data_IF_076274191023
#
_entry.id   IF_076274191023
#
_cell.length_a   1.000
_cell.length_b   1.000
_cell.length_c   1.000
_cell.angle_alpha   90.00
_cell.angle_beta   90.00
_cell.angle_gamma   90.00
#
_symmetry.space_group_name_H-M   'P 1'
#
loop_
_entity.id
_entity.type
_entity.pdbx_description
1 polymer ?
#
# COMPACT_ATOMS: atom_id res chain seq x y z
N UNK A 1 7.64 -14.79 -13.89
CA UNK A 1 7.09 -15.37 -15.12
C UNK A 1 6.25 -14.06 -15.59
N UNK A 2 6.85 -13.01 -15.85
CA UNK A 2 6.01 -11.83 -16.53
C UNK A 2 5.93 -12.03 -17.65
N UNK A 3 4.52 -11.45 -18.55
CA UNK A 3 4.28 -11.79 -19.87
C UNK A 3 5.06 -12.94 -20.62
N UNK A 4 5.12 -14.01 -20.11
CA UNK A 4 5.30 -15.16 -20.95
C UNK A 4 4.49 -15.70 -21.52
N UNK A 5 4.35 -15.92 -22.70
CA UNK A 5 3.87 -16.62 -23.43
C UNK A 5 3.64 -18.61 -23.29
N UNK A 6 2.56 -18.92 -23.31
CA UNK A 6 2.07 -20.51 -22.87
C UNK A 6 2.86 -20.68 -21.76
N UNK A 7 2.79 -19.69 -20.89
CA UNK A 7 3.28 -19.86 -19.37
C UNK A 7 2.36 -20.74 -18.26
N UNK A 8 0.83 -20.48 -19.09
CA UNK A 8 -0.01 -21.98 -17.64
C UNK A 8 0.68 -23.27 -18.32
N UNK A 9 0.69 -23.99 -19.85
CA UNK A 9 1.39 -24.83 -20.47
C UNK A 9 2.61 -25.33 -19.67
N UNK A 10 3.38 -24.25 -19.92
CA UNK A 10 4.97 -24.86 -19.61
C UNK A 10 4.89 -25.54 -17.87
N UNK A 11 3.75 -24.47 -17.06
CA UNK A 11 3.74 -24.76 -15.67
C UNK A 11 2.91 -25.76 -15.50
N UNK A 12 2.37 -25.98 -16.26
CA UNK A 12 1.66 -28.13 -16.55
C UNK A 12 2.52 -29.05 -17.03
N UNK A 13 3.34 -28.73 -17.78
CA UNK A 13 4.36 -29.27 -17.95
C UNK A 13 5.39 -29.56 -16.92
N UNK A 14 5.83 -28.78 -16.17
CA UNK A 14 6.66 -28.93 -14.99
C UNK A 14 5.97 -29.69 -13.90
N UNK A 15 4.85 -29.75 -13.38
CA UNK A 15 3.82 -29.74 -12.61
C UNK A 15 3.95 -31.37 -12.60
N UNK A 16 4.16 -31.65 -13.46
CA UNK A 16 4.21 -33.19 -14.12
C UNK A 16 5.61 -34.10 -14.53
N UNK A 17 6.65 -33.18 -14.17
CA UNK A 17 8.44 -33.63 -13.85
C UNK A 17 8.33 -34.40 -12.61
N UNK A 18 9.30 -35.51 -13.13
CA UNK A 18 9.69 -36.28 -12.04
C UNK A 18 10.76 -35.86 -11.11
N UNK A 19 11.21 -34.71 -11.09
CA UNK A 19 12.31 -33.91 -10.60
C UNK A 19 11.25 -32.77 -9.56
N UNK A 20 12.31 -33.08 -7.98
CA UNK A 20 11.41 -32.21 -7.22
C UNK A 20 12.55 -31.14 -7.37
N UNK A 21 11.34 -30.28 -7.36
CA UNK A 21 11.98 -28.47 -7.71
C UNK A 21 12.24 -28.10 -6.17
N UNK A 22 13.27 -27.56 -6.23
CA UNK A 22 13.48 -26.72 -4.95
C UNK A 22 13.70 -24.67 -4.57
N UNK A 23 12.11 -24.61 -5.32
CA UNK A 23 12.11 -23.42 -5.64
C UNK A 23 11.64 -22.89 -4.24
N UNK A 24 12.62 -21.55 -4.49
CA UNK A 24 12.82 -20.83 -2.81
C UNK A 24 11.81 -19.31 -3.30
N UNK A 25 11.59 -18.87 -4.30
CA UNK A 25 11.24 -17.40 -5.24
C UNK A 25 10.24 -18.25 -6.17
N UNK A 26 8.96 -17.42 -6.12
CA UNK A 26 7.75 -17.52 -7.46
C UNK A 26 6.85 -16.22 -7.66
N UNK A 27 7.44 -15.93 -9.00
CA UNK A 27 7.00 -14.95 -9.39
C UNK A 27 5.53 -15.08 -10.27
N UNK A 28 4.32 -15.02 -10.54
CA UNK A 28 3.82 -14.82 -11.67
C UNK A 28 2.59 -13.98 -11.94
N UNK A 29 2.70 -13.47 -13.21
CA UNK A 29 1.49 -12.50 -13.56
C UNK A 29 0.77 -13.05 -14.64
N UNK A 30 -0.85 -13.24 -14.78
CA UNK A 30 -1.75 -13.55 -15.72
C UNK A 30 -2.78 -12.77 -15.03
N UNK A 31 -3.28 -12.37 -16.78
CA UNK A 31 -4.56 -11.78 -17.30
C UNK A 31 -5.05 -12.40 -17.87
N UNK A 32 -6.49 -13.30 -17.82
CA UNK A 32 -7.23 -14.20 -18.10
C UNK A 32 -8.01 -13.57 -19.52
N UNK A 33 -7.89 -12.01 -20.10
CA UNK A 33 -8.26 -11.52 -20.62
C UNK A 33 -7.33 -11.13 -21.69
N UNK A 34 -6.21 -10.87 -21.49
CA UNK A 34 -4.75 -10.72 -22.08
C UNK A 34 -4.10 -12.12 -22.88
N UNK A 35 -3.91 -13.26 -21.64
CA UNK A 35 -3.41 -14.19 -21.66
C UNK A 35 -4.09 -15.41 -22.46
N UNK A 36 -5.22 -15.23 -22.96
CA UNK A 36 -6.50 -15.69 -23.39
C UNK A 36 -7.57 -16.06 -22.92
N UNK A 37 -8.30 -15.46 -23.40
CA UNK A 37 -9.68 -15.44 -22.74
C UNK A 37 -10.75 -17.07 -22.42
N UNK A 38 -10.66 -17.29 -20.93
CA UNK A 38 -11.42 -18.22 -20.13
C UNK A 38 -9.91 -19.37 -19.92
N UNK A 39 -8.70 -18.68 -19.72
CA UNK A 39 -8.08 -19.36 -19.05
C UNK A 39 -7.60 -20.43 -17.48
N UNK A 40 -7.79 -21.47 -17.68
CA UNK A 40 -7.74 -22.06 -16.35
C UNK A 40 -6.64 -21.53 -15.29
N UNK A 41 -6.68 -21.51 -14.46
CA UNK A 41 -5.71 -20.90 -13.47
C UNK A 41 -4.88 -22.49 -12.65
N UNK A 42 -5.76 -23.90 -12.93
CA UNK A 42 -5.34 -25.08 -12.43
C UNK A 42 -4.17 -25.30 -12.81
N UNK A 43 -3.61 -25.35 -13.82
CA UNK A 43 -1.69 -25.24 -14.02
C UNK A 43 -1.57 -24.71 -13.19
N UNK A 44 -1.23 -23.19 -12.98
CA UNK A 44 -0.06 -22.53 -11.80
C UNK A 44 -0.53 -22.83 -10.30
N UNK A 45 -1.88 -23.39 -9.76
CA UNK A 45 -2.43 -23.45 -8.84
C UNK A 45 -2.10 -25.10 -9.05
N UNK A 46 -2.05 -25.71 -9.64
CA UNK A 46 -1.10 -27.61 -9.86
C UNK A 46 0.22 -27.35 -9.37
N UNK A 47 0.71 -26.62 -10.46
CA UNK A 47 3.02 -26.12 -9.86
C UNK A 47 3.11 -25.96 -8.22
N UNK A 48 2.48 -24.93 -8.16
CA UNK A 48 2.39 -24.34 -7.00
C UNK A 48 2.81 -24.98 -5.36
N UNK A 49 1.32 -26.43 -5.37
CA UNK A 49 1.15 -27.02 -4.47
C UNK A 49 2.42 -28.96 -4.83
N UNK A 50 3.01 -28.92 -6.37
CA UNK A 50 3.51 -30.06 -6.36
C UNK A 50 5.03 -30.26 -6.06
N UNK A 51 5.47 -28.40 -5.64
CA UNK A 51 6.64 -28.63 -4.61
C UNK A 51 6.79 -28.18 -3.29
N UNK A 52 7.92 -27.75 -2.39
CA UNK A 52 7.52 -27.67 -0.79
C UNK A 52 8.52 -26.62 -0.59
N UNK A 53 8.56 -25.65 0.22
CA UNK A 53 9.83 -24.79 0.62
C UNK A 53 9.66 -23.63 0.25
N UNK A 54 8.48 -23.38 -0.73
CA UNK A 54 8.92 -21.78 -1.43
C UNK A 54 8.58 -20.79 -0.05
N UNK A 55 9.64 -19.51 -0.44
CA UNK A 55 9.88 -18.60 0.48
C UNK A 55 9.30 -17.40 0.14
N UNK A 56 9.27 -17.07 -1.11
CA UNK A 56 8.89 -16.07 -1.63
C UNK A 56 7.20 -16.08 -2.89
N UNK A 57 6.31 -15.80 -2.32
CA UNK A 57 5.40 -15.70 -3.46
C UNK A 57 4.95 -14.33 -3.96
N UNK A 58 5.14 -14.33 -5.10
CA UNK A 58 4.59 -13.00 -5.33
C UNK A 58 3.78 -13.05 -7.11
N UNK A 59 1.92 -12.94 -6.47
CA UNK A 59 1.23 -13.07 -7.65
C UNK A 59 0.70 -11.52 -8.30
N UNK A 60 0.07 -11.38 -9.23
CA UNK A 60 -0.64 -10.62 -9.99
C UNK A 60 -1.76 -11.09 -11.23
N UNK A 61 -2.94 -11.62 -10.15
CA UNK A 61 -4.02 -12.04 -11.22
C UNK A 61 -5.44 -11.21 -11.53
N UNK A 62 -5.49 -11.14 -12.55
CA UNK A 62 -6.25 -10.15 -12.94
C UNK A 62 -7.36 -11.03 -13.95
N UNK A 63 -8.21 -11.10 -13.46
CA UNK A 63 -9.67 -11.30 -14.16
C UNK A 63 -10.11 -12.83 -14.23
N UNK A 64 -9.76 -13.31 -12.70
CA UNK A 64 -9.83 -14.60 -12.30
C UNK A 64 -11.00 -15.21 -11.20
N UNK A 65 -11.61 -15.99 -11.21
CA UNK A 65 -12.82 -16.54 -10.22
C UNK A 65 -12.55 -16.99 -8.95
N UNK A 66 -11.13 -17.55 -8.72
CA UNK A 66 -9.99 -18.92 -8.28
C UNK A 66 -9.92 -18.54 -7.07
N UNK A 67 -10.10 -16.93 -6.17
CA UNK A 67 -9.97 -17.02 -4.83
C UNK A 67 -9.82 -17.44 -4.10
N UNK A 68 -10.38 -18.93 -3.34
CA UNK A 68 -10.32 -19.58 -2.53
C UNK A 68 -9.41 -20.72 -2.86
N UNK A 69 -9.03 -20.99 -3.81
CA UNK A 69 -7.91 -22.06 -4.09
C UNK A 69 -6.49 -21.28 -4.19
N UNK A 70 -6.48 -19.77 -3.70
CA UNK A 70 -5.07 -19.04 -3.98
C UNK A 70 -5.30 -19.19 -2.74
N UNK A 71 -6.20 -18.73 -1.51
CA UNK A 71 -5.72 -19.19 -0.20
C UNK A 71 -5.35 -20.60 0.32
N UNK A 72 -5.92 -21.75 -0.56
CA UNK A 72 -5.79 -23.02 0.01
C UNK A 72 -3.97 -22.84 -0.39
N UNK A 73 -3.78 -22.61 -1.88
CA UNK A 73 -1.91 -22.80 -1.88
C UNK A 73 -1.22 -22.11 -1.13
N UNK A 74 -1.50 -20.62 -0.40
CA UNK A 74 -0.83 -20.28 0.83
C UNK A 74 -0.98 -20.58 1.87
N UNK A 75 -1.86 -21.38 2.36
CA UNK A 75 -1.73 -22.22 3.53
C UNK A 75 -0.58 -23.64 3.03
N UNK A 76 -0.84 -24.00 2.10
CA UNK A 76 0.16 -24.82 1.60
C UNK A 76 1.58 -24.63 2.09
N UNK A 77 2.06 -23.26 1.63
CA UNK A 77 3.51 -22.88 2.02
C UNK A 77 3.58 -22.31 3.66
N UNK A 78 2.35 -22.70 4.22
CA UNK A 78 2.51 -21.36 5.75
C UNK A 78 3.34 -21.39 6.72
N UNK A 79 4.35 -22.78 6.84
CA UNK A 79 5.34 -22.98 7.21
C UNK A 79 7.01 -22.12 7.10
N UNK A 80 7.10 -22.10 5.35
CA UNK A 80 8.20 -21.80 4.59
C UNK A 80 7.77 -20.47 4.16
N UNK A 81 6.79 -19.87 3.98
CA UNK A 81 6.51 -18.74 3.27
C UNK A 81 6.56 -17.04 4.07
N UNK A 82 7.55 -16.66 3.78
CA UNK A 82 8.64 -15.63 4.50
C UNK A 82 8.03 -14.17 3.77
N UNK A 83 8.17 -14.11 2.38
CA UNK A 83 7.38 -13.08 1.59
C UNK A 83 5.95 -13.37 1.12
N UNK A 84 4.72 -12.58 0.87
CA UNK A 84 3.48 -12.45 -0.04
C UNK A 84 3.73 -11.22 -0.25
N UNK A 85 3.10 -10.98 -2.08
CA UNK A 85 3.10 -10.27 -2.51
C UNK A 85 1.72 -10.78 -3.71
N UNK A 86 0.42 -9.99 -3.36
CA UNK A 86 -1.04 -10.36 -3.65
C UNK A 86 -1.53 -8.91 -4.19
N UNK A 87 -1.58 -8.80 -5.67
CA UNK A 87 -2.46 -8.57 -6.53
C UNK A 87 -3.65 -9.13 -7.27
N UNK A 88 -5.05 -8.05 -6.89
CA UNK A 88 -6.00 -8.83 -7.77
C UNK A 88 -6.36 -7.89 -8.58
N UNK A 89 -6.61 -8.15 -9.62
CA UNK A 89 -7.56 -7.02 -10.26
C UNK A 89 -8.56 -7.82 -11.25
N UNK A 90 -10.19 -6.97 -11.37
CA UNK A 90 -11.04 -7.50 -12.10
C UNK A 90 -11.70 -6.28 -12.85
N UNK A 91 -12.49 -6.56 -13.84
CA UNK A 91 -13.32 -5.58 -14.60
C UNK A 91 -14.45 -5.44 -13.64
N UNK A 92 -14.59 -4.25 -13.00
CA UNK A 92 -15.98 -3.93 -12.30
C UNK A 92 -16.72 -3.22 -13.24
N UNK A 93 -18.26 -3.17 -13.25
CA UNK A 93 -19.25 -2.33 -13.82
C UNK A 93 -19.17 -0.77 -13.35
N UNK A 94 -19.30 0.04 -14.29
CA UNK A 94 -19.30 1.35 -14.38
C UNK A 94 -20.50 2.21 -13.97
N UNK A 95 -21.75 1.05 -14.51
CA UNK A 95 -22.84 1.48 -14.77
C UNK A 95 -23.72 0.61 -13.99
N UNK A 96 -25.08 0.69 -13.65
CA UNK A 96 -25.80 -0.45 -12.80
C UNK A 96 -26.37 -1.45 -13.50
N UNK A 97 -25.89 -1.11 -15.29
CA UNK A 97 -26.68 -2.19 -16.09
C UNK A 97 -25.67 -2.85 -16.25
N UNK A 98 -24.35 -2.99 -15.85
CA UNK A 98 -23.01 -3.58 -16.14
C UNK A 98 -22.49 -3.60 -18.07
N UNK A 99 -23.16 -2.13 -18.48
CA UNK A 99 -22.68 -2.45 -20.22
C UNK A 99 -21.04 -1.27 -20.07
N UNK A 100 -20.79 -0.98 -19.28
CA UNK A 100 -18.85 -0.23 -19.15
C UNK A 100 -18.88 -1.14 -18.09
N UNK A 101 -17.32 -1.79 -18.71
CA UNK A 101 -16.77 -1.96 -17.10
C UNK A 101 -15.07 -1.81 -17.32
N UNK A 102 -14.49 -1.34 -16.32
CA UNK A 102 -13.32 -0.95 -16.43
C UNK A 102 -12.26 -1.72 -15.17
N UNK A 103 -10.77 -2.30 -15.87
CA UNK A 103 -10.20 -3.23 -14.77
C UNK A 103 -10.35 -2.10 -13.37
N UNK A 104 -10.17 -2.97 -12.17
CA UNK A 104 -9.86 -2.02 -11.19
C UNK A 104 -9.40 -2.90 -10.12
N UNK A 105 -8.55 -2.01 -9.25
CA UNK A 105 -8.10 -3.43 -7.97
C UNK A 105 -8.72 -3.83 -6.92
N UNK A 106 -8.84 -5.53 -6.56
CA UNK A 106 -10.07 -5.71 -5.41
C UNK A 106 -9.27 -6.18 -4.76
N UNK A 107 -10.08 -6.14 -3.20
CA UNK A 107 -9.62 -6.48 -2.20
C UNK A 107 -9.40 -8.81 -2.45
N UNK A 108 -8.51 -8.87 -1.76
CA UNK A 108 -8.30 -10.32 -2.11
C UNK A 108 -9.79 -10.90 -0.98
N UNK A 109 -10.61 -11.81 -2.00
CA UNK A 109 -11.72 -12.40 -1.36
C UNK A 109 -11.16 -13.58 -0.33
N UNK A 110 -10.17 -14.21 -0.45
CA UNK A 110 -9.09 -15.04 0.57
C UNK A 110 -9.04 -14.32 1.33
N UNK A 111 -8.60 -12.99 1.46
CA UNK A 111 -8.91 -11.96 2.91
C UNK A 111 -9.76 -12.22 4.12
N UNK A 112 -11.32 -12.35 3.45
CA UNK A 112 -12.67 -12.23 4.04
C UNK A 112 -12.27 -13.10 4.23
N UNK A 113 -12.39 -14.02 6.06
CA UNK A 113 -12.79 -15.36 6.55
C UNK A 113 -11.91 -16.37 6.81
N UNK A 114 -10.47 -16.02 6.02
CA UNK A 114 -9.33 -16.80 5.86
C UNK A 114 -7.86 -16.49 6.26
N UNK A 115 -7.99 -15.04 6.89
CA UNK A 115 -6.71 -14.07 7.26
C UNK A 115 -5.92 -14.95 8.13
N UNK A 116 -6.37 -16.18 8.83
CA UNK A 116 -6.39 -17.11 10.02
C UNK A 116 -4.79 -17.80 9.15
N UNK A 117 -5.28 -17.97 7.94
CA UNK A 117 -3.96 -18.86 7.12
C UNK A 117 -3.42 -18.74 7.13
N UNK A 118 -2.85 -17.39 7.14
CA UNK A 118 -1.55 -16.46 7.07
C UNK A 118 -0.94 -16.85 8.64
N UNK A 119 0.47 -17.57 8.32
CA UNK A 119 1.09 -17.88 9.35
C UNK A 119 2.47 -16.44 9.74
N UNK A 120 1.39 -15.19 10.08
CA UNK A 120 1.97 -14.19 10.69
C UNK A 120 3.53 -14.33 11.26
N UNK A 121 3.20 -14.98 11.57
CA UNK A 121 5.01 -14.85 13.02
C UNK A 121 5.90 -15.64 12.22
N UNK A 122 6.04 -15.77 10.85
CA UNK A 122 7.22 -16.20 9.91
C UNK A 122 6.87 -15.37 8.95
N UNK A 123 6.10 -14.52 8.43
CA UNK A 123 6.25 -13.47 7.74
C UNK A 123 6.59 -12.27 7.92
N UNK A 124 7.82 -12.16 6.95
CA UNK A 124 8.48 -11.00 7.21
C UNK A 124 8.22 -9.56 6.47
N UNK A 125 7.02 -10.10 5.15
CA UNK A 125 6.93 -9.13 4.00
C UNK A 125 5.26 -9.17 3.60
N UNK A 126 4.79 -8.50 3.82
CA UNK A 126 3.52 -8.61 3.44
C UNK A 126 3.14 -7.54 2.19
N UNK A 127 2.01 -7.76 0.69
CA UNK A 127 2.26 -6.76 -0.21
C UNK A 127 0.79 -7.86 -0.77
N UNK A 128 -0.80 -6.58 -0.34
CA UNK A 128 -1.96 -6.72 -0.60
C UNK A 128 -2.90 -5.85 -0.75
N UNK A 129 -3.47 -5.79 -2.06
CA UNK A 129 -4.60 -4.58 -3.19
C UNK A 129 -5.83 -4.96 -2.16
N UNK A 130 -5.73 -4.05 -0.63
CA UNK A 130 -6.90 -3.89 0.09
C UNK A 130 -6.67 -2.34 0.48
N UNK A 131 -8.07 -1.74 0.72
CA UNK A 131 -7.70 -0.34 1.84
C UNK A 131 -7.28 -0.53 2.83
N UNK A 132 -6.75 0.37 3.95
CA UNK A 132 -6.15 0.55 4.95
C UNK A 132 -6.58 -0.29 6.25
N UNK A 133 -8.03 -0.04 6.47
CA UNK A 133 -9.11 -0.30 7.23
C UNK A 133 -9.30 -1.88 7.31
N UNK A 134 -9.37 -2.22 5.93
CA UNK A 134 -9.62 -3.69 5.29
C UNK A 134 -8.54 -4.38 6.01
N UNK A 135 -7.26 -4.08 5.65
CA UNK A 135 -5.78 -4.36 5.98
C UNK A 135 -5.68 -4.82 7.52
N UNK A 136 -6.25 -3.25 8.31
CA UNK A 136 -6.76 -3.46 9.59
C UNK A 136 -7.49 -4.47 10.47
N UNK A 137 -8.32 -5.14 9.89
CA UNK A 137 -8.94 -5.80 10.41
C UNK A 137 -8.88 -7.08 9.88
N UNK A 138 -8.39 -7.40 9.10
CA UNK A 138 -7.64 -8.66 9.20
C UNK A 138 -5.88 -8.52 10.19
N UNK A 139 -5.39 -7.64 10.07
CA UNK A 139 -4.10 -7.54 11.02
C UNK A 139 -4.22 -7.71 12.37
N UNK A 140 -5.22 -7.03 12.80
CA UNK A 140 -5.37 -6.34 14.68
C UNK A 140 -5.46 -7.56 15.39
N UNK A 141 -6.30 -8.41 15.24
CA UNK A 141 -6.76 -9.81 15.87
C UNK A 141 -4.94 -10.41 16.09
N UNK A 142 -4.34 -10.33 14.89
CA UNK A 142 -2.76 -10.98 14.97
C UNK A 142 -1.63 -10.15 15.35
N UNK A 143 -2.04 -9.32 15.72
CA UNK A 143 -0.84 -7.96 15.66
C UNK A 143 0.39 -8.22 16.40
N UNK A 144 0.09 -8.74 17.52
CA UNK A 144 1.27 -9.44 18.84
C UNK A 144 2.12 -10.19 18.41
N UNK A 145 1.52 -11.48 17.68
CA UNK A 145 2.34 -12.39 16.95
C UNK A 145 2.96 -12.33 15.55
N UNK A 146 2.49 -10.90 15.27
CA UNK A 146 3.13 -10.77 13.85
C UNK A 146 4.95 -10.73 13.90
N UNK A 147 5.53 -11.57 12.74
CA UNK A 147 6.99 -11.16 12.40
C UNK A 147 7.09 -9.78 11.22
N UNK A 148 5.89 -9.09 10.57
CA UNK A 148 6.20 -8.68 9.55
C UNK A 148 7.00 -7.26 9.46
N UNK A 149 8.11 -7.28 8.77
CA UNK A 149 8.43 -5.94 8.79
C UNK A 149 8.56 -4.86 7.72
N UNK A 150 7.74 -5.63 7.09
CA UNK A 150 7.53 -4.62 5.44
C UNK A 150 5.91 -5.25 5.16
N UNK A 151 5.01 -3.79 5.46
CA UNK A 151 3.98 -3.73 4.85
C UNK A 151 3.55 -2.94 3.66
N UNK A 152 3.30 -3.54 2.89
CA UNK A 152 2.59 -2.60 1.45
C UNK A 152 1.13 -2.91 1.20
N UNK A 153 0.50 -1.73 0.94
CA UNK A 153 -0.74 -1.89 0.61
C UNK A 153 -0.66 -1.24 -0.66
N UNK A 154 -0.96 -1.99 -1.55
CA UNK A 154 -0.75 -1.85 -2.92
C UNK A 154 -1.91 -1.67 -3.78
N UNK A 155 -1.94 -0.56 -4.87
CA UNK A 155 -2.34 -0.63 -6.28
C UNK A 155 -2.17 -0.18 -7.17
N UNK A 156 -2.56 0.06 -8.03
CA UNK A 156 -2.59 0.02 -9.53
C UNK A 156 -2.42 1.77 -9.47
N UNK A 157 -0.87 2.11 -10.31
CA UNK A 157 -0.75 3.26 -10.33
C UNK A 157 -1.30 4.33 -11.60
N UNK A 158 -2.28 3.86 -12.50
CA UNK A 158 -2.44 4.23 -13.44
C UNK A 158 -4.35 4.28 -12.57
N UNK A 159 -4.96 3.54 -11.83
CA UNK A 159 -6.58 3.83 -11.28
C UNK A 159 -6.22 5.48 -11.00
N UNK A 160 -5.25 5.97 -9.79
CA UNK A 160 -4.69 7.22 -9.47
C UNK A 160 -4.01 7.83 -9.69
N UNK A 161 -3.41 8.21 -11.12
CA UNK A 161 -2.87 9.01 -11.99
C UNK A 161 -3.10 10.03 -11.61
N UNK A 162 -4.17 10.70 -11.17
CA UNK A 162 -4.56 12.00 -11.20
C UNK A 162 -4.21 12.86 -9.86
N UNK A 163 -3.65 11.87 -9.05
CA UNK A 163 -3.61 12.19 -7.95
C UNK A 163 -2.02 12.43 -7.16
N UNK A 164 -1.86 12.86 -6.13
CA UNK A 164 -0.77 13.09 -5.45
C UNK A 164 -0.55 12.61 -4.17
N UNK A 165 -0.65 11.36 -4.15
CA UNK A 165 -0.49 10.69 -2.58
C UNK A 165 0.16 11.01 -1.67
N UNK A 166 1.82 11.36 -1.94
CA UNK A 166 2.14 11.80 -0.94
C UNK A 166 1.91 13.46 -0.57
N UNK A 167 1.64 14.41 -1.41
CA UNK A 167 1.04 15.35 -0.84
C UNK A 167 -0.16 15.42 0.02
N UNK A 168 -1.17 14.74 -0.48
CA UNK A 168 -2.64 14.35 0.36
C UNK A 168 -1.91 14.04 1.89
N UNK A 169 -1.76 13.04 1.53
CA UNK A 169 -0.87 12.33 2.77
C UNK A 169 -0.01 13.52 4.10
N UNK A 170 0.76 13.83 3.65
CA UNK A 170 1.72 14.81 4.23
C UNK A 170 0.75 15.85 4.69
N UNK A 171 -0.38 16.44 4.00
CA UNK A 171 -1.06 17.30 4.16
C UNK A 171 -1.88 17.42 5.21
N UNK A 172 -2.94 15.76 5.11
CA UNK A 172 -3.60 15.21 6.03
C UNK A 172 -2.61 15.28 7.88
N UNK A 173 -1.75 14.84 7.78
CA UNK A 173 -0.46 14.97 8.95
C UNK A 173 0.00 15.91 9.60
N UNK A 174 0.13 17.17 8.69
CA UNK A 174 0.56 18.55 9.39
C UNK A 174 -1.36 19.22 9.83
N UNK A 175 -1.93 18.85 8.98
CA UNK A 175 -3.39 19.23 9.95
C UNK A 175 -3.58 18.77 10.93
N UNK A 176 -3.44 17.52 11.16
CA UNK A 176 -3.70 16.61 12.33
C UNK A 176 -3.20 17.45 13.36
N UNK A 177 -2.02 17.26 13.01
CA UNK A 177 -1.08 17.84 14.42
C UNK A 177 -1.30 19.28 14.85
N UNK A 178 -1.87 20.46 13.74
CA UNK A 178 -1.84 21.63 14.55
C UNK A 178 -3.44 21.54 15.15
N UNK A 179 -3.97 20.80 14.66
CA UNK A 179 -5.44 20.68 15.95
C UNK A 179 -4.59 20.10 17.13
N UNK A 180 -4.10 19.08 17.41
CA UNK A 180 -3.55 18.62 18.69
C UNK A 180 -2.77 19.21 19.57
N UNK A 181 -1.94 20.49 18.46
CA UNK A 181 -1.09 21.42 19.11
C UNK A 181 -2.38 22.65 19.67
N UNK A 182 -3.39 22.82 19.03
CA UNK A 182 -4.32 23.82 19.87
C UNK A 182 -4.78 23.49 20.94
N UNK A 183 -5.11 21.72 21.14
CA UNK A 183 -6.17 21.24 22.13
C UNK A 183 -4.95 21.42 23.19
N UNK A 184 -3.79 21.37 22.93
CA UNK A 184 -2.75 21.17 24.09
C UNK A 184 -2.57 22.61 25.19
N UNK A 185 -2.77 23.61 24.61
CA UNK A 185 -2.76 25.18 25.36
C UNK A 185 -4.28 25.29 26.25
N UNK A 186 -5.13 24.47 26.63
CA UNK A 186 -6.16 25.03 27.02
C UNK A 186 -6.22 24.39 28.35
N UNK A 187 -5.05 24.62 29.10
CA UNK A 187 -4.89 24.44 30.62
C UNK A 187 -4.82 26.24 31.03
N UNK A 188 -5.69 26.17 32.36
CA UNK A 188 -6.46 27.44 33.18
C UNK A 188 -5.55 28.16 32.87
N UNK A 189 -5.66 29.61 32.71
CA UNK A 189 -4.40 30.81 32.96
C UNK A 189 -6.11 31.80 33.87
N UNK A 190 -5.17 32.46 35.16
CA UNK A 190 -6.18 32.92 36.00
C UNK A 190 -6.75 34.87 34.93
N UNK A 191 -7.83 34.70 34.91
CA UNK A 191 -8.53 35.99 34.72
C UNK A 191 -7.62 37.40 35.07
N UNK A 192 -6.96 38.16 34.44
CA UNK A 192 -7.42 39.52 34.13
C UNK A 192 -7.24 40.22 32.83
N UNK A 193 -8.04 40.97 32.68
CA UNK A 193 -8.99 42.19 31.58
C UNK A 193 -8.79 43.09 31.29
N UNK A 194 -9.09 44.00 30.62
CA UNK A 194 -8.51 44.01 29.31
C UNK A 194 -7.60 44.81 28.65
N UNK A 195 -6.62 44.70 27.74
CA UNK A 195 -6.22 45.75 26.71
C UNK A 195 -6.80 45.24 25.57
N UNK A 196 -7.50 46.21 24.89
CA UNK A 196 -7.65 46.39 23.39
C UNK A 196 -6.26 46.70 22.39
N UNK A 197 -6.16 45.65 21.45
CA UNK A 197 -5.68 45.78 20.76
C UNK A 197 -6.14 45.30 19.87
N UNK A 198 -6.33 45.41 18.26
CA UNK A 198 -6.89 44.42 17.51
C UNK A 198 -6.57 43.29 16.99
N UNK A 199 -6.48 42.03 16.82
CA UNK A 199 -6.16 41.19 16.48
C UNK A 199 -7.19 40.52 15.14
N UNK A 200 -8.38 41.19 15.29
CA UNK A 200 -9.64 40.71 14.17
C UNK A 200 -8.80 40.76 12.69
N UNK A 201 -7.78 41.15 12.34
CA UNK A 201 -7.73 41.92 10.90
C UNK A 201 -6.44 40.47 10.29
N UNK A 202 -5.39 39.41 11.11
CA UNK A 202 -4.75 38.98 10.26
C UNK A 202 -5.63 37.58 9.93
N UNK A 203 -7.16 37.16 10.79
CA UNK A 203 -7.94 35.98 9.94
C UNK A 203 -7.86 36.32 8.79
N UNK A 204 -8.16 37.50 8.31
CA UNK A 204 -8.71 37.97 6.79
C UNK A 204 -7.52 37.49 6.09
N UNK A 205 -6.24 37.13 5.85
CA UNK A 205 -4.71 37.00 4.98
C UNK A 205 -4.60 35.21 4.66
N UNK A 206 -5.58 34.42 5.35
CA UNK A 206 -5.26 32.35 5.38
C UNK A 206 -6.28 32.24 4.34
N UNK A 207 -7.54 32.88 4.28
CA UNK A 207 -8.83 32.41 3.49
C UNK A 207 -9.00 32.78 2.08
N UNK A 208 -8.13 33.30 1.41
CA UNK A 208 -7.91 34.09 -0.30
C UNK A 208 -7.23 33.67 -0.98
N UNK A 209 -6.89 32.27 -0.96
CA UNK A 209 -6.27 31.35 -1.91
C UNK A 209 -6.58 29.74 -2.48
N UNK A 210 -7.61 29.25 -2.18
CA UNK A 210 -9.11 27.94 -2.56
C UNK A 210 -10.16 28.26 -3.01
N UNK A 211 -9.97 29.73 -3.72
CA UNK A 211 -11.57 30.29 -4.25
C UNK A 211 -11.36 30.38 -5.88
N UNK A 212 -10.97 29.40 -6.61
CA UNK A 212 -10.92 29.41 -8.07
C UNK A 212 -10.94 27.94 -8.70
N UNK A 213 -12.19 27.44 -8.70
CA UNK A 213 -13.34 28.16 -9.47
C UNK A 213 -14.51 27.10 -9.85
N UNK A 214 -15.50 27.26 -9.32
CA UNK A 214 -17.00 26.81 -9.73
C UNK A 214 -17.94 28.09 -10.45
N UNK A 215 -18.09 27.42 -11.50
CA UNK A 215 -19.29 26.95 -12.11
C UNK A 215 -19.17 26.96 -13.77
N UNK A 216 -19.03 25.82 -14.18
CA UNK A 216 -20.52 25.21 -15.33
C UNK A 216 -20.17 24.02 -15.49
N UNK A 217 -21.53 23.30 -15.13
CA UNK A 217 -22.15 21.97 -15.82
C UNK A 217 -21.34 20.31 -15.66
N UNK A 218 -21.90 20.12 -15.15
CA UNK A 218 -22.04 18.44 -15.35
C UNK A 218 -21.18 17.52 -14.44
N UNK A 219 -21.41 17.12 -13.06
CA UNK A 219 -20.90 15.95 -12.69
C UNK A 219 -19.48 16.24 -11.99
N UNK A 220 -19.30 16.24 -10.77
CA UNK A 220 -17.97 15.92 -10.02
C UNK A 220 -17.61 15.93 -8.53
N UNK A 221 -18.81 16.44 -8.05
CA UNK A 221 -18.71 16.42 -6.20
C UNK A 221 -18.55 14.94 -5.81
N UNK A 222 -18.31 13.90 -6.21
CA UNK A 222 -17.87 12.62 -5.47
C UNK A 222 -16.00 12.69 -5.31
N UNK A 223 -15.64 13.15 -6.20
CA UNK A 223 -14.37 12.80 -6.38
C UNK A 223 -12.95 13.31 -4.89
N UNK A 224 -13.61 14.70 -4.90
CA UNK A 224 -12.79 15.21 -3.82
C UNK A 224 -13.27 14.98 -2.28
N UNK A 225 -14.37 14.31 -2.04
CA UNK A 225 -14.40 13.32 -0.80
C UNK A 225 -14.02 12.33 -0.67
N UNK A 226 -13.53 11.49 -1.74
CA UNK A 226 -12.82 10.22 -1.90
C UNK A 226 -11.07 10.16 -1.61
N UNK A 227 -10.60 11.62 -2.01
CA UNK A 227 -9.04 11.89 -2.20
C UNK A 227 -9.10 11.72 -0.29
N UNK A 228 -9.94 12.82 0.17
CA UNK A 228 -9.59 13.33 1.72
C UNK A 228 -9.83 11.93 2.64
N UNK A 229 -10.89 11.08 1.98
CA UNK A 229 -10.95 9.89 2.55
C UNK A 229 -10.09 8.79 2.39
N UNK A 230 -8.90 8.86 1.51
CA UNK A 230 -7.86 7.93 2.14
C UNK A 230 -6.83 7.74 2.31
N UNK A 231 -6.23 9.13 2.10
CA UNK A 231 -5.75 9.82 3.04
C UNK A 231 -5.46 9.49 4.77
N UNK A 232 -6.62 10.14 4.73
CA UNK A 232 -7.20 10.25 6.23
C UNK A 232 -7.28 8.52 6.82
N UNK A 233 -7.34 7.52 5.83
CA UNK A 233 -8.06 5.91 6.55
C UNK A 233 -6.03 5.98 6.71
N UNK A 234 -5.30 6.25 5.60
CA UNK A 234 -3.91 5.94 5.65
C UNK A 234 -3.35 6.49 6.98
N UNK A 235 -3.65 7.46 7.60
CA UNK A 235 -2.88 8.12 8.37
C UNK A 235 -3.35 7.38 9.89
N UNK A 236 -5.11 7.31 9.80
CA UNK A 236 -5.70 6.78 10.84
C UNK A 236 -4.38 4.68 11.20
N UNK A 237 -4.24 4.03 9.86
CA UNK A 237 -3.98 3.12 9.86
C UNK A 237 -2.39 2.85 10.38
N UNK A 238 -1.45 4.08 9.72
CA UNK A 238 -0.01 4.51 10.01
C UNK A 238 0.08 4.76 11.77
N UNK A 239 -1.09 5.57 12.18
CA UNK A 239 -0.78 5.21 13.65
C UNK A 239 -1.29 4.59 14.42
N UNK A 240 -2.08 3.16 14.05
CA UNK A 240 -2.07 2.06 14.97
C UNK A 240 -1.30 1.15 14.70
N UNK A 241 -0.39 1.07 13.03
CA UNK A 241 0.77 0.00 12.59
C UNK A 241 1.48 0.25 13.53
N UNK A 242 1.78 1.17 13.44
CA UNK A 242 3.39 1.71 14.44
C UNK A 242 2.86 2.09 15.84
N UNK A 243 1.67 2.08 16.23
CA UNK A 243 1.61 2.15 17.70
C UNK A 243 2.17 1.38 18.65
N UNK A 244 1.47 1.44 19.74
CA UNK A 244 1.43 0.27 20.54
C UNK A 244 0.49 -0.92 20.96
N UNK A 245 -0.30 -0.97 19.83
CA UNK A 245 -0.89 -2.37 19.81
C UNK A 245 -1.36 -2.91 18.54
N UNK A 246 0.19 -2.13 17.36
CA UNK A 246 -0.02 -2.31 16.43
C UNK A 246 1.03 -3.47 15.71
N UNK A 247 1.97 -3.35 14.90
CA UNK A 247 2.95 -4.33 14.47
C UNK A 247 4.15 -4.28 15.15
N UNK A 248 4.56 -4.74 16.46
CA UNK A 248 5.71 -4.63 16.79
C UNK A 248 6.97 -4.48 15.81
N UNK A 249 7.05 -5.42 15.09
CA UNK A 249 8.48 -5.41 13.82
C UNK A 249 8.17 -4.81 12.71
N UNK A 250 7.29 -3.95 12.34
CA UNK A 250 6.87 -3.19 11.38
C UNK A 250 8.03 -2.52 11.63
N UNK A 251 8.69 -2.25 10.31
CA UNK A 251 9.96 -1.00 10.28
C UNK A 251 9.31 -0.16 9.22
N UNK A 252 8.50 -0.87 8.01
CA UNK A 252 8.57 -0.21 6.59
C UNK A 252 6.92 -0.27 6.40
N UNK A 253 6.18 0.71 6.36
CA UNK A 253 4.76 0.55 5.70
C UNK A 253 4.64 1.18 4.24
N UNK A 254 4.85 0.77 3.18
CA UNK A 254 4.63 1.46 1.86
C UNK A 254 2.76 1.27 1.41
N UNK A 255 2.69 2.14 0.82
CA UNK A 255 1.25 2.94 0.10
C UNK A 255 1.58 3.65 -1.20
N UNK A 256 0.90 2.48 -2.40
CA UNK A 256 1.15 2.93 -3.30
C UNK A 256 1.50 2.06 -4.30
N UNK A 257 1.97 2.51 -5.83
CA UNK A 257 2.36 1.39 -6.86
C UNK A 257 3.97 1.96 -7.35
N UNK A 258 4.51 1.16 -6.23
CA UNK A 258 6.24 0.62 -6.74
C UNK A 258 6.90 0.28 -7.82
N UNK A 259 5.83 -0.07 -8.49
CA UNK A 259 5.93 -0.91 -9.73
C UNK A 259 6.70 -0.19 -10.80
N UNK A 260 7.24 -0.30 -11.83
CA UNK A 260 7.89 0.45 -12.96
C UNK A 260 8.81 1.64 -12.75
N UNK A 261 9.70 1.73 -11.32
CA UNK A 261 10.65 2.16 -10.68
C UNK A 261 9.75 3.73 -10.43
N UNK A 262 10.59 5.21 -11.31
CA UNK A 262 9.76 6.46 -10.57
C UNK A 262 8.50 6.73 -11.70
N UNK A 263 8.00 6.04 -12.20
CA UNK A 263 6.80 6.09 -13.23
C UNK A 263 5.85 6.73 -12.26
N UNK A 264 5.42 6.11 -11.15
CA UNK A 264 4.24 6.40 -10.26
C UNK A 264 4.75 7.26 -8.80
N UNK A 265 5.72 7.73 -9.23
CA UNK A 265 6.17 8.86 -8.39
C UNK A 265 5.11 9.46 -7.06
N UNK A 266 4.21 9.76 -7.48
CA UNK A 266 3.20 10.98 -7.56
C UNK A 266 2.48 9.67 -6.29
N UNK A 267 2.34 8.31 -6.61
CA UNK A 267 1.48 7.54 -6.33
C UNK A 267 1.78 6.47 -5.26
N UNK A 268 3.28 6.58 -4.61
CA UNK A 268 4.40 6.03 -3.77
C UNK A 268 4.58 7.14 -2.61
N UNK A 269 4.17 6.52 -1.07
CA UNK A 269 4.54 6.92 -0.24
C UNK A 269 4.72 5.83 0.58
N UNK A 270 6.19 6.10 1.25
CA UNK A 270 6.56 5.12 2.10
C UNK A 270 6.61 5.94 3.68
N UNK A 271 6.23 5.00 4.54
CA UNK A 271 6.35 5.40 6.10
C UNK A 271 7.25 4.46 6.36
N UNK A 272 8.38 4.90 7.77
CA UNK A 272 9.30 4.51 8.64
C UNK A 272 9.05 4.69 10.27
N UNK A 273 9.17 3.41 10.82
CA UNK A 273 9.39 3.26 12.22
C UNK A 273 10.25 4.28 13.04
N UNK A 274 10.06 5.17 13.77
CA UNK A 274 10.80 5.71 14.31
C UNK A 274 11.79 5.21 15.66
N UNK A 275 12.66 4.56 15.66
CA UNK A 275 13.52 4.38 16.62
C UNK A 275 13.65 4.93 18.03
N UNK A 276 13.58 5.41 19.01
CA UNK A 276 13.69 6.08 20.28
C UNK A 276 15.18 5.99 20.91
N UNK A 277 16.29 5.50 20.18
CA UNK A 277 17.58 5.31 20.16
C UNK A 277 18.72 6.59 20.04
N UNK A 278 18.69 7.72 21.17
CA UNK A 278 19.70 8.19 21.31
C UNK A 278 20.20 8.83 19.81
N UNK A 279 19.50 9.55 18.69
CA UNK A 279 20.22 10.18 18.15
C UNK A 279 20.71 11.62 18.39
N UNK A 280 21.80 11.80 18.79
CA UNK A 280 22.59 13.32 18.89
C UNK A 280 21.82 14.19 18.08
N UNK A 281 20.76 14.90 18.98
CA UNK A 281 20.27 16.18 18.08
C UNK A 281 21.37 17.14 17.60
N UNK A 282 22.10 16.95 16.51
CA UNK A 282 23.02 18.16 16.21
C UNK A 282 22.31 18.92 15.34
N UNK A 283 21.82 20.04 15.86
CA UNK A 283 21.20 21.18 15.08
C UNK A 283 22.56 21.66 14.29
N UNK A 284 22.21 21.38 13.31
CA UNK A 284 23.02 21.84 11.89
C UNK A 284 21.89 22.53 11.10
N UNK A 285 22.01 24.02 11.29
CA UNK A 285 21.42 25.06 10.97
C UNK A 285 22.02 25.02 9.16
N UNK A 286 21.70 24.42 8.80
CA UNK A 286 21.67 24.89 7.02
C UNK A 286 21.77 23.53 5.76
N UNK A 287 20.50 23.41 5.77
CA UNK A 287 20.37 21.83 4.84
C UNK A 287 18.75 22.21 4.44
N UNK A 288 17.97 23.03 3.16
CA UNK A 288 16.67 23.16 3.05
C UNK A 288 16.05 22.10 3.16
N UNK A 289 16.81 20.56 2.76
CA UNK A 289 15.94 19.37 2.71
C UNK A 289 14.79 18.22 3.96
N UNK A 290 15.53 19.62 5.57
CA UNK A 290 14.49 18.46 6.20
C UNK A 290 13.74 19.71 6.97
N UNK A 291 12.34 19.89 6.05
CA UNK A 291 11.34 20.54 6.60
C UNK A 291 9.72 19.91 7.10
N UNK A 292 9.95 19.55 8.96
CA UNK A 292 9.02 19.14 9.41
C UNK A 292 8.87 17.70 10.02
N UNK A 293 10.07 17.65 11.40
CA UNK A 293 10.28 16.60 12.23
C UNK A 293 9.09 17.23 13.59
N UNK A 294 7.85 16.37 12.88
CA UNK A 294 7.20 16.54 14.39
C UNK A 294 5.60 15.42 13.50
N UNK A 295 5.84 14.59 12.70
CA UNK A 295 4.66 13.75 12.30
C UNK A 295 4.93 12.66 13.08
N UNK A 296 3.76 12.12 13.79
CA UNK A 296 3.39 11.04 14.65
C UNK A 296 4.52 10.57 15.65
N UNK A 297 4.61 10.70 16.97
CA UNK A 297 5.67 10.01 17.66
C UNK A 297 6.26 8.65 17.19
N UNK A 298 5.47 7.66 16.68
CA UNK A 298 5.66 6.11 16.57
C UNK A 298 6.48 6.56 15.24
N UNK A 299 6.48 6.91 14.07
CA UNK A 299 6.75 6.89 13.06
C UNK A 299 6.83 7.90 11.54
N UNK A 300 7.92 8.23 10.74
CA UNK A 300 8.16 9.12 9.72
C UNK A 300 8.05 9.22 8.37
N UNK A 301 8.08 10.06 7.57
CA UNK A 301 7.92 9.75 6.27
C UNK A 301 9.51 9.54 5.78
N UNK A 302 9.42 8.42 4.69
CA UNK A 302 10.98 8.15 4.32
C UNK A 302 10.62 8.12 2.90
N UNK A 303 12.46 8.09 2.14
CA UNK A 303 12.50 7.89 0.62
C UNK A 303 12.66 6.61 0.39
N UNK A 304 12.77 5.76 -0.54
CA UNK A 304 12.91 4.28 -1.00
C UNK A 304 14.29 4.50 -1.52
N UNK A 305 14.82 5.49 -1.74
CA UNK A 305 16.40 5.83 -2.27
C UNK A 305 17.16 5.76 -1.07
N UNK A 306 16.57 5.88 0.31
CA UNK A 306 17.45 5.44 1.35
C UNK A 306 17.60 4.15 1.90
N UNK A 307 19.55 3.89 1.49
CA UNK A 307 19.62 2.24 1.34
C UNK A 307 19.54 1.82 2.68
N UNK A 308 20.06 2.71 4.18
CA UNK A 308 19.49 2.87 5.72
C UNK A 308 18.05 2.07 6.18
N UNK A 309 17.32 2.44 4.97
CA UNK A 309 15.79 2.09 5.02
C UNK A 309 15.53 0.69 4.99
N UNK A 310 16.20 -0.31 4.83
CA UNK A 310 16.64 -1.33 3.38
C UNK A 310 17.46 -2.66 4.40
N UNK A 311 18.14 -1.99 5.40
CA UNK A 311 19.60 -2.69 6.10
C UNK A 311 18.47 -3.10 7.55
N UNK A 312 19.28 -4.49 7.43
CA UNK A 312 18.46 -5.64 8.45
C UNK A 312 17.31 -5.95 8.40
N UNK A 313 16.76 -5.78 7.38
CA UNK A 313 15.53 -6.44 6.75
C UNK A 313 15.75 -7.80 6.53
N UNK A 314 14.36 -8.87 6.38
CA UNK A 314 14.40 -10.23 6.40
C UNK A 314 13.99 -10.48 4.31
N UNK A 315 13.95 -9.54 3.53
CA UNK A 315 13.91 -9.55 2.62
C UNK A 315 14.64 -8.52 1.91
N UNK A 316 14.93 -8.45 0.53
CA UNK A 316 15.06 -6.96 -0.37
C UNK A 316 13.65 -6.29 -0.34
N UNK A 317 13.45 -5.38 0.34
CA UNK A 317 12.32 -4.30 0.57
C UNK A 317 12.22 -3.81 -0.95
N UNK A 318 13.38 -3.20 -1.61
CA UNK A 318 12.68 -2.37 -2.87
C UNK A 318 12.48 -3.78 -4.29
N UNK A 319 12.74 -4.62 -4.25
CA UNK A 319 12.28 -5.90 -5.01
C UNK A 319 11.10 -6.14 -5.03
N UNK A 320 10.74 -6.69 -3.41
CA UNK A 320 9.35 -7.01 -3.06
C UNK A 320 8.14 -6.16 -3.16
N UNK A 321 8.59 -4.80 -2.81
CA UNK A 321 8.08 -3.10 -3.47
C UNK A 321 7.42 -3.31 -4.90
N UNK A 322 8.72 -3.56 -5.75
CA UNK A 322 8.38 -3.74 -7.10
C UNK A 322 7.87 -4.75 -7.86
N UNK A 323 8.01 -6.01 -7.28
CA UNK A 323 7.35 -7.52 -7.44
C UNK A 323 6.43 -7.03 -8.03
N UNK A 324 5.27 -8.16 -9.16
CA UNK A 324 4.20 -7.83 -10.02
C UNK A 324 4.05 -6.85 -10.99
N UNK A 325 4.84 -6.06 -11.47
CA UNK A 325 3.94 -4.60 -11.80
C UNK A 325 2.97 -5.00 -13.15
N UNK A 326 2.41 -4.04 -13.35
CA UNK A 326 1.30 -3.67 -14.41
C UNK A 326 1.75 -3.68 -15.63
N UNK A 327 1.39 -4.80 -16.38
CA UNK A 327 1.42 -4.73 -17.86
C UNK A 327 1.91 -3.27 -18.33
N UNK A 328 2.82 -3.15 -18.85
CA UNK A 328 3.39 -1.99 -19.29
C UNK A 328 3.06 -1.94 -20.81
N UNK A 329 2.29 -1.39 -21.60
CA UNK A 329 1.71 -1.43 -23.04
C UNK A 329 0.36 -0.70 -23.21
N UNK A 330 0.39 0.74 -23.13
CA UNK A 330 -0.22 1.57 -23.85
C UNK A 330 0.42 2.79 -23.54
N UNK A 331 1.90 3.59 -24.29
CA UNK A 331 1.97 4.53 -23.82
C UNK A 331 0.64 5.50 -24.74
N UNK A 332 0.18 6.19 -23.45
CA UNK A 332 -0.53 7.10 -23.23
C UNK A 332 -0.37 7.98 -24.68
N UNK A 333 -1.59 7.92 -26.00
CA UNK A 333 -1.27 8.82 -27.33
C UNK A 333 -0.63 10.24 -26.80
N UNK A 334 -0.74 10.58 -25.93
CA UNK A 334 -0.30 12.00 -25.20
C UNK A 334 0.38 12.63 -24.65
N UNK A 335 1.68 11.43 -25.11
CA UNK A 335 3.31 11.63 -24.64
C UNK A 335 3.89 11.55 -26.00
N UNK A 336 3.22 11.98 -26.77
CA UNK A 336 4.03 12.53 -28.51
C UNK A 336 3.91 13.72 -28.68
#
# INVERSE_FOLDING_TARGET
MRDCPNQLRFLSSLSRSKDTLQLKLFEFVCDNLLDGFGQDLTPALTFLVSFKGLRHLYLKLSNFEESPRIGAVIKYHQYTLESLSYHESRLVPLDDEGLFEEERDVSPQWLEGQFDTLNLSRMTALGICASPSTVRLCLEPLATRSAIEILHIRFTGSERFHRDIPLEITTRLRTKLSRDTCHHYNIESPRQEPYTNSWSDLASIVNDDLALWEMNESGSVEKTLSASSEAEEFVAFAEWVFGPTGLPNLHVLAFGDFSHNNRFQKQQFLTRRRHHENEPRYKDHQHPACIHESLSQSFCAANSADTSLWENLGVDGARFLSSCPASGLIESPFEL
#
